data_IF_811473533326
#
_entry.id   IF_811473533326
#
_cell.length_a   1.000
_cell.length_b   1.000
_cell.length_c   1.000
_cell.angle_alpha   90.00
_cell.angle_beta   90.00
_cell.angle_gamma   90.00
#
_symmetry.space_group_name_H-M   'P 1'
#
loop_
_entity.id
_entity.type
_entity.pdbx_description
1 polymer ?
#
# COMPACT_ATOMS: atom_id res chain seq x y z
N UNK A 1 10.95 -15.73 -0.71
CA UNK A 1 9.94 -15.29 -1.69
C UNK A 1 9.45 -15.84 -2.73
N UNK A 2 8.02 -16.37 -3.11
CA UNK A 2 7.79 -16.66 -3.83
C UNK A 2 6.22 -16.21 -4.65
N UNK A 3 6.33 -16.74 -5.93
CA UNK A 3 4.89 -16.51 -7.07
C UNK A 3 4.82 -17.93 -7.50
N UNK A 4 3.17 -17.64 -8.08
CA UNK A 4 2.44 -19.46 -8.61
C UNK A 4 2.50 -18.25 -9.90
N UNK A 5 2.49 -19.56 -10.74
CA UNK A 5 2.26 -19.35 -12.25
C UNK A 5 1.39 -20.49 -12.92
N UNK A 6 0.22 -20.26 -12.97
CA UNK A 6 -0.76 -21.07 -13.86
C UNK A 6 -0.21 -21.43 -15.18
N UNK A 7 0.55 -22.75 -15.82
CA UNK A 7 0.85 -23.27 -17.01
C UNK A 7 -0.35 -24.13 -17.34
N UNK A 8 -0.66 -24.32 -18.72
CA UNK A 8 -1.50 -25.15 -19.78
C UNK A 8 -0.73 -25.65 -20.86
N UNK A 9 -2.12 -26.00 -21.77
CA UNK A 9 -1.46 -26.46 -22.92
C UNK A 9 -1.34 -24.85 -24.01
N UNK A 10 -2.05 -24.08 -23.71
CA UNK A 10 -2.24 -22.80 -24.36
C UNK A 10 -1.01 -21.28 -23.88
N UNK A 11 -0.32 -22.36 -22.92
CA UNK A 11 0.53 -20.96 -22.32
C UNK A 11 0.87 -20.80 -20.98
N UNK A 12 1.21 -20.04 -20.43
CA UNK A 12 1.53 -19.68 -18.96
C UNK A 12 0.64 -18.42 -18.54
N UNK A 13 -0.02 -18.08 -17.60
CA UNK A 13 -0.52 -16.71 -17.03
C UNK A 13 0.35 -16.04 -15.96
N UNK A 14 0.08 -14.82 -15.89
CA UNK A 14 0.82 -14.09 -15.21
C UNK A 14 0.88 -14.41 -14.04
N UNK A 15 2.49 -13.99 -13.00
CA UNK A 15 2.56 -14.44 -11.89
C UNK A 15 1.39 -13.68 -10.89
N UNK A 16 1.15 -14.62 -9.43
CA UNK A 16 0.74 -14.05 -8.77
C UNK A 16 1.55 -12.63 -8.38
N UNK A 17 1.01 -11.77 -7.29
CA UNK A 17 2.13 -10.85 -6.58
C UNK A 17 3.24 -11.80 -5.85
N UNK A 18 4.18 -11.25 -5.10
CA UNK A 18 4.71 -12.17 -4.11
C UNK A 18 4.20 -12.09 -3.40
N UNK A 19 4.21 -13.48 -2.62
CA UNK A 19 4.85 -13.55 -1.17
C UNK A 19 5.96 -14.15 -0.39
N UNK A 20 5.63 -13.79 0.98
CA UNK A 20 6.86 -14.22 1.45
C UNK A 20 6.89 -14.88 3.03
N UNK A 21 7.74 -15.96 3.47
CA UNK A 21 7.51 -16.47 4.45
C UNK A 21 9.17 -16.53 4.85
N UNK A 22 9.44 -16.92 6.38
CA UNK A 22 10.82 -16.78 6.85
C UNK A 22 10.51 -17.82 8.04
N UNK A 23 10.85 -18.89 8.27
CA UNK A 23 11.27 -19.29 10.08
C UNK A 23 12.52 -19.45 10.00
N UNK A 24 12.41 -18.66 12.22
CA UNK A 24 13.67 -18.61 12.60
C UNK A 24 13.20 -18.77 13.99
N UNK A 25 13.81 -20.52 13.97
CA UNK A 25 13.30 -21.16 15.29
C UNK A 25 13.80 -20.43 16.76
N UNK A 26 14.45 -19.55 16.90
CA UNK A 26 14.76 -18.47 17.90
C UNK A 26 14.08 -17.20 17.76
N UNK A 27 13.18 -17.09 17.04
CA UNK A 27 12.01 -15.94 16.94
C UNK A 27 10.90 -15.86 17.99
N UNK A 28 10.73 -15.25 18.59
CA UNK A 28 9.56 -14.82 19.78
C UNK A 28 8.54 -14.66 18.89
N UNK A 29 8.62 -13.58 18.16
CA UNK A 29 7.65 -12.84 17.85
C UNK A 29 7.05 -13.28 15.98
N UNK A 30 6.16 -13.39 15.95
CA UNK A 30 5.70 -13.31 14.23
C UNK A 30 4.85 -12.10 13.88
N UNK A 31 5.79 -11.71 12.81
CA UNK A 31 4.61 -10.63 11.75
C UNK A 31 4.14 -11.42 10.49
N UNK A 32 3.11 -10.46 9.98
CA UNK A 32 2.59 -10.89 9.65
C UNK A 32 2.63 -9.50 8.28
N UNK A 33 3.06 -10.04 7.03
CA UNK A 33 2.73 -8.49 5.73
C UNK A 33 1.20 -9.24 5.13
N UNK A 34 0.53 -8.16 5.60
CA UNK A 34 -0.68 -8.23 4.63
C UNK A 34 -0.90 -7.31 3.03
N UNK A 35 -0.16 -8.11 1.91
CA UNK A 35 -0.91 -6.93 0.89
C UNK A 35 -2.15 -6.75 0.21
N UNK A 36 -2.45 -5.16 0.94
CA UNK A 36 -3.49 -4.49 0.72
C UNK A 36 -3.52 -3.28 -1.08
N UNK A 37 -2.09 -3.42 -1.79
CA UNK A 37 -1.82 -2.94 -2.84
C UNK A 37 -2.56 -3.88 -3.81
N UNK A 38 -3.26 -4.00 -4.51
CA UNK A 38 -3.87 -4.51 -5.57
C UNK A 38 -2.95 -4.66 -6.72
N UNK A 39 -3.29 -5.54 -7.60
CA UNK A 39 -2.41 -5.82 -9.12
C UNK A 39 -3.66 -4.61 -9.67
N UNK A 40 -2.52 -4.41 -11.07
CA UNK A 40 -3.53 -3.57 -11.70
C UNK A 40 -4.72 -4.51 -12.75
N UNK A 41 -5.47 -4.19 -12.09
CA UNK A 41 -6.95 -4.61 -13.13
C UNK A 41 -7.09 -3.95 -14.34
N UNK A 42 -6.83 -5.11 -15.43
CA UNK A 42 -6.90 -4.79 -16.96
C UNK A 42 -9.12 -3.88 -16.80
N UNK A 43 -9.07 -3.10 -17.95
CA UNK A 43 -10.44 -2.94 -18.25
C UNK A 43 -11.69 -3.74 -18.09
N UNK A 44 -12.75 -3.60 -18.25
CA UNK A 44 -13.72 -5.02 -18.27
C UNK A 44 -13.56 -5.70 -19.79
N UNK A 45 -13.76 -6.82 -19.58
CA UNK A 45 -13.21 -7.81 -20.85
C UNK A 45 -14.70 -7.61 -21.63
N UNK A 46 -14.85 -7.26 -22.70
CA UNK A 46 -16.07 -7.78 -23.78
C UNK A 46 -15.61 -8.70 -24.48
N UNK A 47 -16.52 -10.05 -24.09
CA UNK A 47 -16.37 -11.26 -24.88
C UNK A 47 -18.13 -11.88 -25.33
N UNK A 48 -18.33 -11.82 -26.60
CA UNK A 48 -19.14 -12.39 -26.75
C UNK A 48 -19.00 -12.86 -28.78
N UNK A 49 -19.71 -13.73 -29.23
CA UNK A 49 -19.83 -14.15 -30.58
C UNK A 49 -19.32 -13.04 -31.92
N UNK A 50 -19.95 -11.95 -31.29
CA UNK A 50 -19.81 -10.52 -32.28
C UNK A 50 -18.15 -9.52 -31.78
N UNK A 51 -18.60 -9.42 -30.61
CA UNK A 51 -17.70 -8.46 -29.77
C UNK A 51 -16.32 -8.83 -28.92
N UNK A 52 -15.31 -8.59 -29.25
CA UNK A 52 -14.47 -8.61 -28.27
C UNK A 52 -13.22 -7.37 -28.26
N UNK A 53 -12.88 -7.08 -26.76
CA UNK A 53 -12.34 -6.12 -26.42
C UNK A 53 -12.52 -5.87 -25.27
N UNK A 54 -11.97 -4.25 -24.88
CA UNK A 54 -12.74 -3.85 -23.46
C UNK A 54 -13.56 -2.66 -23.34
N UNK A 55 -14.57 -2.52 -22.08
CA UNK A 55 -15.64 -2.06 -21.88
C UNK A 55 -14.98 -1.25 -20.90
N UNK A 56 -14.72 0.55 -21.31
CA UNK A 56 -13.94 1.24 -20.61
C UNK A 56 -14.90 2.44 -20.12
N UNK A 57 -16.12 2.25 -20.65
CA UNK A 57 -17.17 3.18 -20.13
C UNK A 57 -18.26 1.95 -18.56
N UNK A 58 -17.69 0.66 -18.66
CA UNK A 58 -18.67 -0.13 -17.44
C UNK A 58 -16.92 -0.28 -16.27
N UNK A 59 -15.90 -0.48 -16.81
CA UNK A 59 -14.87 -0.81 -15.62
C UNK A 59 -13.68 0.10 -16.64
N UNK A 60 -13.04 1.01 -16.36
CA UNK A 60 -11.74 1.50 -17.10
C UNK A 60 -10.54 0.74 -16.49
N UNK A 61 -10.59 0.09 -15.66
CA UNK A 61 -9.59 -0.57 -14.72
C UNK A 61 -9.01 0.70 -13.82
N UNK A 62 -7.90 -0.21 -13.43
CA UNK A 62 -6.79 1.01 -12.51
C UNK A 62 -5.84 1.78 -13.07
N UNK A 63 -6.67 3.47 -13.88
CA UNK A 63 -6.25 3.89 -14.91
C UNK A 63 -5.69 4.91 -14.90
N UNK A 64 -6.04 5.65 -13.70
CA UNK A 64 -5.61 7.34 -13.50
C UNK A 64 -4.06 7.07 -12.60
N UNK A 65 -3.12 7.80 -13.09
CA UNK A 65 -1.55 7.73 -12.99
C UNK A 65 -1.68 7.95 -11.34
N UNK A 66 -2.40 8.82 -10.69
CA UNK A 66 -1.75 8.86 -9.10
C UNK A 66 -2.77 8.60 -8.45
N UNK A 67 -3.27 7.63 -9.11
CA UNK A 67 -3.96 6.09 -8.39
C UNK A 67 -3.45 4.74 -7.97
N UNK A 68 -4.14 3.82 -7.40
CA UNK A 68 -3.49 2.65 -7.15
C UNK A 68 -3.10 1.72 -8.77
N UNK A 69 -3.66 2.15 -10.27
CA UNK A 69 -3.10 1.40 -10.90
C UNK A 69 -1.94 2.37 -11.63
N UNK A 70 -1.76 3.22 -10.98
CA UNK A 70 -0.15 3.82 -11.47
C UNK A 70 1.28 2.95 -11.10
N UNK A 71 2.10 2.52 -11.88
CA UNK A 71 3.05 1.73 -11.24
C UNK A 71 3.97 2.48 -12.48
N UNK A 72 4.92 3.77 -12.23
CA UNK A 72 6.35 4.07 -12.98
C UNK A 72 5.65 4.46 -14.23
N UNK A 73 6.46 4.08 -15.42
CA UNK A 73 5.59 4.26 -16.54
C UNK A 73 4.79 3.64 -17.29
N UNK A 74 3.71 3.65 -16.20
CA UNK A 74 2.58 2.76 -16.71
C UNK A 74 1.48 3.48 -18.10
N UNK A 75 1.38 2.83 -18.78
CA UNK A 75 0.29 3.32 -19.73
C UNK A 75 -0.88 3.01 -19.28
N UNK A 76 -1.42 4.87 -19.24
CA UNK A 76 -3.41 4.95 -18.47
C UNK A 76 -4.03 4.61 -20.50
N UNK A 77 -4.63 3.54 -19.79
CA UNK A 77 -6.48 3.55 -20.49
C UNK A 77 -7.25 4.27 -20.74
N UNK A 78 -7.20 5.46 -20.01
CA UNK A 78 -8.29 6.60 -19.80
C UNK A 78 -8.02 7.72 -20.89
N UNK A 79 -8.95 7.29 -22.30
CA UNK A 79 -8.90 8.37 -23.31
C UNK A 79 -9.39 9.47 -22.91
N UNK A 80 -10.11 10.32 -21.47
CA UNK A 80 -10.02 11.61 -21.12
C UNK A 80 -8.69 12.20 -21.39
N UNK A 81 -7.78 11.18 -20.29
CA UNK A 81 -6.70 12.17 -20.43
C UNK A 81 -5.38 11.92 -21.85
N UNK A 82 -5.84 11.27 -22.65
CA UNK A 82 -4.81 11.04 -23.92
C UNK A 82 -4.25 12.68 -24.17
N UNK A 83 -3.35 12.71 -24.29
CA UNK A 83 -2.21 13.83 -24.92
C UNK A 83 -2.06 14.73 -24.00
N UNK A 84 -3.13 14.71 -22.58
CA UNK A 84 -2.51 15.90 -21.53
C UNK A 84 -1.09 15.51 -21.06
N UNK A 85 0.06 16.67 -21.01
CA UNK A 85 1.08 16.46 -20.54
C UNK A 85 1.26 16.64 -19.06
N UNK A 86 -0.02 16.20 -18.30
CA UNK A 86 0.02 16.70 -17.06
C UNK A 86 0.37 15.51 -16.10
N UNK A 87 0.35 15.41 -14.67
CA UNK A 87 1.27 14.36 -13.78
C UNK A 87 0.33 13.15 -13.82
N UNK A 88 -0.84 13.44 -14.45
CA UNK A 88 -1.67 12.16 -14.39
C UNK A 88 -1.77 10.96 -14.93
N UNK A 89 -0.91 10.88 -16.32
CA UNK A 89 -0.72 9.63 -16.72
C UNK A 89 0.56 9.66 -18.31
N UNK A 90 0.80 8.88 -19.03
CA UNK A 90 1.47 8.82 -20.09
C UNK A 90 0.42 9.15 -21.15
N UNK A 91 -1.12 9.45 -21.03
CA UNK A 91 -1.52 9.11 -22.13
C UNK A 91 -2.10 7.65 -22.36
N UNK A 92 -3.08 7.70 -23.52
CA UNK A 92 -3.41 6.60 -24.34
C UNK A 92 -2.43 5.26 -24.52
N UNK A 93 -2.74 4.63 -24.12
CA UNK A 93 -1.88 2.90 -24.36
C UNK A 93 -2.16 2.51 -26.12
N UNK A 94 -1.26 2.13 -26.13
CA UNK A 94 -0.75 1.44 -28.06
C UNK A 94 -0.38 0.14 -27.42
N UNK A 95 -0.16 -0.37 -28.89
CA UNK A 95 1.21 -1.48 -28.54
C UNK A 95 2.30 -1.37 -28.34
N UNK A 96 2.95 -0.26 -28.29
CA UNK A 96 4.27 0.02 -28.23
C UNK A 96 5.01 -0.55 -27.08
N UNK A 97 3.91 -0.88 -25.73
CA UNK A 97 4.25 -1.56 -24.46
C UNK A 97 3.80 -3.04 -24.32
N UNK A 98 4.13 -3.76 -25.46
CA UNK A 98 3.55 -5.28 -25.65
C UNK A 98 4.54 -6.16 -25.60
N UNK A 99 5.00 -6.87 -24.45
CA UNK A 99 5.77 -7.73 -23.39
C UNK A 99 6.95 -7.49 -22.98
N UNK A 100 6.46 -5.73 -22.92
CA UNK A 100 7.27 -5.05 -21.73
C UNK A 100 7.21 -4.96 -20.14
N UNK A 101 8.20 -5.30 -19.82
CA UNK A 101 7.77 -4.96 -17.62
C UNK A 101 8.06 -3.31 -17.49
N UNK A 102 7.04 -2.96 -17.13
CA UNK A 102 6.97 -1.28 -16.67
C UNK A 102 7.45 -1.12 -15.06
N UNK A 103 7.98 -0.13 -15.17
CA UNK A 103 8.65 0.02 -13.48
C UNK A 103 7.45 0.23 -12.72
N UNK A 104 7.65 -0.73 -11.50
CA UNK A 104 6.81 -0.85 -10.43
C UNK A 104 5.69 -1.84 -10.56
N UNK A 105 5.34 -2.48 -11.79
CA UNK A 105 4.50 -3.09 -12.00
C UNK A 105 4.82 -4.54 -11.98
N UNK A 106 5.73 -4.79 -11.03
CA UNK A 106 6.22 -6.11 -10.65
C UNK A 106 5.85 -6.97 -9.47
N UNK A 107 4.87 -5.90 -8.58
CA UNK A 107 3.99 -6.08 -7.18
C UNK A 107 4.70 -7.07 -6.03
N UNK A 108 6.09 -6.66 -6.08
CA UNK A 108 6.98 -7.44 -5.11
C UNK A 108 7.42 -6.51 -4.01
N UNK A 109 6.40 -5.40 -3.74
CA UNK A 109 6.33 -4.37 -2.11
C UNK A 109 6.51 -5.25 -0.80
N UNK A 110 5.47 -6.60 -0.68
CA UNK A 110 5.76 -7.33 -0.04
C UNK A 110 7.41 -7.73 0.80
N UNK A 111 7.86 -7.92 -0.67
CA UNK A 111 9.09 -8.49 -0.78
C UNK A 111 10.20 -7.77 0.37
N UNK A 112 10.31 -6.35 -0.19
CA UNK A 112 10.52 -5.19 0.42
C UNK A 112 10.54 -4.80 2.11
N UNK A 113 9.28 -5.17 2.47
CA UNK A 113 9.08 -5.58 3.89
C UNK A 113 9.84 -5.85 4.49
N UNK A 114 9.44 -7.50 3.86
CA UNK A 114 9.68 -8.67 4.12
C UNK A 114 11.43 -8.65 4.49
N UNK A 115 12.50 -8.49 3.33
CA UNK A 115 13.70 -8.22 3.53
C UNK A 115 13.65 -7.08 4.74
N UNK A 116 13.02 -5.86 4.78
CA UNK A 116 13.75 -4.70 5.80
C UNK A 116 13.30 -5.34 7.04
N UNK A 117 12.08 -6.07 7.66
CA UNK A 117 11.73 -6.80 8.73
C UNK A 117 12.72 -7.93 9.18
N UNK A 118 13.33 -8.70 8.13
CA UNK A 118 14.04 -9.67 8.12
C UNK A 118 15.58 -9.07 8.43
N UNK A 119 16.16 -8.00 8.48
CA UNK A 119 16.90 -7.62 8.63
C UNK A 119 17.30 -6.86 9.85
N UNK A 120 16.17 -6.47 10.62
CA UNK A 120 16.06 -5.79 11.74
C UNK A 120 16.13 -6.53 12.95
N UNK A 121 15.86 -8.02 12.69
CA UNK A 121 15.72 -9.07 14.01
C UNK A 121 15.34 -10.82 13.51
N UNK A 122 15.21 -11.07 14.18
CA UNK A 122 14.56 -12.66 14.56
C UNK A 122 13.15 -12.57 15.00
N UNK A 123 12.43 -12.53 13.51
CA UNK A 123 11.00 -12.59 13.53
C UNK A 123 10.73 -13.99 12.88
N UNK A 124 9.46 -14.33 12.93
CA UNK A 124 8.86 -15.10 11.92
C UNK A 124 7.91 -14.39 10.84
N UNK A 125 8.29 -14.31 9.52
CA UNK A 125 7.37 -13.46 8.70
C UNK A 125 6.64 -14.70 7.71
N UNK A 126 5.38 -14.16 7.22
CA UNK A 126 4.34 -14.45 6.37
C UNK A 126 3.78 -13.25 5.87
N UNK A 127 3.23 -13.62 4.68
CA UNK A 127 2.31 -12.88 4.24
C UNK A 127 1.06 -13.64 3.20
N UNK A 128 0.01 -12.29 3.07
CA UNK A 128 -1.01 -12.89 2.53
C UNK A 128 -1.59 -11.78 1.97
N UNK A 129 -2.73 -12.06 1.32
CA UNK A 129 -3.24 -10.84 0.84
C UNK A 129 -4.27 -10.34 1.53
N UNK A 130 -4.70 -9.22 1.40
CA UNK A 130 -6.17 -8.53 1.76
C UNK A 130 -7.16 -9.35 1.96
N UNK A 131 -7.52 -9.90 0.70
CA UNK A 131 -8.47 -10.55 0.54
C UNK A 131 -8.55 -12.20 1.46
N UNK A 132 -7.57 -12.50 1.45
CA UNK A 132 -7.60 -13.56 2.57
C UNK A 132 -7.79 -13.27 4.30
N UNK A 133 -7.47 -12.18 4.60
CA UNK A 133 -7.82 -11.28 5.92
C UNK A 133 -9.62 -11.21 5.87
N UNK A 134 -9.95 -10.54 5.17
CA UNK A 134 -11.08 -10.39 5.03
C UNK A 134 -12.27 -11.83 4.65
N UNK A 135 -11.80 -12.79 4.15
CA UNK A 135 -12.25 -13.78 4.18
C UNK A 135 -12.35 -14.53 5.15
N UNK A 136 -11.39 -14.22 6.17
CA UNK A 136 -11.21 -14.82 7.55
C UNK A 136 -10.71 -16.45 7.39
N UNK A 137 -9.46 -16.42 6.07
CA UNK A 137 -8.75 -17.13 5.99
C UNK A 137 -7.53 -17.42 6.88
N UNK A 138 -7.20 -16.38 7.18
CA UNK A 138 -5.97 -15.74 8.35
C UNK A 138 -6.55 -15.59 9.38
N UNK A 139 -6.35 -16.23 10.41
CA UNK A 139 -6.00 -15.38 11.68
C UNK A 139 -5.13 -14.87 12.45
N UNK A 140 -5.31 -13.67 12.49
CA UNK A 140 -4.41 -12.57 12.97
C UNK A 140 -4.13 -12.35 14.05
N UNK A 141 -4.90 -12.97 14.90
CA UNK A 141 -4.49 -13.12 16.47
C UNK A 141 -2.93 -13.90 16.95
N UNK A 142 -2.42 -14.62 15.56
CA UNK A 142 -1.45 -15.82 15.78
C UNK A 142 0.43 -14.86 15.54
N UNK A 143 -0.27 -13.46 15.22
CA UNK A 143 0.91 -12.65 14.89
C UNK A 143 0.85 -11.02 16.08
N UNK A 144 1.77 -10.96 16.31
CA UNK A 144 1.90 -9.92 17.60
C UNK A 144 1.76 -8.60 16.78
N UNK A 145 2.67 -8.37 15.57
CA UNK A 145 2.25 -7.47 14.50
C UNK A 145 1.65 -7.35 13.16
N UNK A 146 0.68 -6.89 12.95
CA UNK A 146 0.38 -6.85 11.18
C UNK A 146 1.41 -5.38 10.27
N UNK A 147 1.36 -5.81 9.61
CA UNK A 147 2.31 -4.68 7.98
C UNK A 147 1.23 -4.95 7.15
N UNK A 148 0.39 -3.46 7.11
CA UNK A 148 -0.51 -3.52 6.21
C UNK A 148 0.04 -2.56 5.11
N UNK A 149 0.62 -3.34 4.11
CA UNK A 149 0.77 -2.74 2.73
C UNK A 149 -0.59 -2.06 1.85
N UNK A 150 -0.36 -1.04 1.87
CA UNK A 150 -1.78 -0.39 0.69
C UNK A 150 -0.96 0.66 -0.06
N UNK A 151 0.03 0.75 -0.68
CA UNK A 151 1.04 1.34 -1.56
C UNK A 151 -0.31 2.33 -1.83
N UNK A 152 -0.62 3.22 -3.45
CA UNK A 152 -0.96 3.90 -3.44
C UNK A 152 -3.08 3.40 -3.70
N UNK A 153 -3.24 2.81 -2.94
CA UNK A 153 -4.72 2.25 -2.83
C UNK A 153 -5.56 3.04 -2.62
N UNK A 154 -6.97 3.12 -3.42
CA UNK A 154 -8.40 4.16 -3.36
C UNK A 154 -9.10 3.84 -4.00
N UNK A 155 -10.29 4.56 -3.65
CA UNK A 155 -11.20 4.24 -4.70
C UNK A 155 -11.39 5.74 -5.63
N UNK A 156 -11.06 5.63 -7.33
CA UNK A 156 -11.05 6.70 -7.76
C UNK A 156 -12.40 7.09 -8.34
N UNK A 157 -13.41 5.72 -7.86
CA UNK A 157 -14.51 6.54 -8.33
C UNK A 157 -15.14 5.97 -10.22
N UNK A 158 -14.09 5.56 -10.60
CA UNK A 158 -14.25 4.98 -12.21
C UNK A 158 -14.71 3.45 -12.23
N UNK A 159 -13.99 2.63 -11.52
CA UNK A 159 -14.39 1.21 -11.33
C UNK A 159 -15.13 0.39 -10.80
N UNK A 160 -16.27 -0.53 -11.00
CA UNK A 160 -17.14 -0.95 -10.99
C UNK A 160 -16.96 -1.86 -9.42
N UNK A 161 -16.01 -1.77 -9.13
CA UNK A 161 -15.59 -2.16 -8.22
C UNK A 161 -14.81 -1.42 -7.15
N UNK A 162 -14.99 -1.07 -5.85
CA UNK A 162 -14.50 0.09 -5.21
C UNK A 162 -13.49 -0.34 -4.49
N UNK A 163 -12.48 -0.16 -5.20
CA UNK A 163 -10.70 0.01 -4.35
C UNK A 163 -10.36 0.79 -3.23
N UNK A 164 -11.33 0.88 -2.26
CA UNK A 164 -11.38 1.28 -1.14
C UNK A 164 -9.75 1.01 0.11
N UNK A 165 -8.81 2.16 0.15
CA UNK A 165 -7.61 2.24 0.85
C UNK A 165 -8.14 1.03 2.30
N UNK A 166 -8.99 1.52 2.95
CA UNK A 166 -9.52 0.17 3.82
C UNK A 166 -11.07 -0.41 3.43
N UNK A 167 -11.37 -1.56 2.94
CA UNK A 167 -13.00 -2.13 2.99
C UNK A 167 -13.11 -2.19 4.25
N UNK A 168 -14.71 -1.98 4.17
CA UNK A 168 -15.55 -1.97 5.21
C UNK A 168 -15.05 -3.22 5.84
N UNK A 169 -14.53 -4.51 5.50
CA UNK A 169 -14.50 -5.95 6.07
C UNK A 169 -12.95 -6.12 6.89
N UNK A 170 -12.05 -5.08 6.15
CA UNK A 170 -10.47 -4.93 6.60
C UNK A 170 -10.73 -3.71 7.79
N UNK A 171 -11.71 -3.06 7.99
CA UNK A 171 -11.49 -2.38 9.09
C UNK A 171 -12.08 -2.95 10.33
N UNK A 172 -13.28 -3.82 10.34
CA UNK A 172 -13.67 -4.52 11.32
C UNK A 172 -12.60 -5.81 11.86
N UNK A 173 -11.64 -6.08 11.22
CA UNK A 173 -10.71 -7.34 11.11
C UNK A 173 -9.61 -6.24 11.80
N UNK A 174 -9.40 -5.63 11.36
CA UNK A 174 -7.94 -4.59 11.99
C UNK A 174 -8.25 -3.87 13.58
N UNK A 175 -9.90 -3.88 13.46
CA UNK A 175 -10.47 -3.43 14.76
C UNK A 175 -10.31 -4.69 15.79
N UNK A 176 -11.21 -5.73 15.17
CA UNK A 176 -10.95 -6.99 16.25
C UNK A 176 -9.29 -7.03 16.29
N UNK A 177 -8.44 -7.07 15.69
CA UNK A 177 -7.36 -7.42 15.88
C UNK A 177 -6.69 -6.18 16.53
N UNK A 178 -6.66 -4.97 16.82
CA UNK A 178 -6.09 -4.17 17.34
C UNK A 178 -6.50 -3.96 18.65
N UNK A 179 -8.58 -4.69 19.17
CA UNK A 179 -8.74 -4.94 20.17
C UNK A 179 -8.11 -5.64 21.51
N UNK A 180 -7.82 -6.75 20.57
CA UNK A 180 -7.34 -8.02 21.08
C UNK A 180 -5.96 -7.99 21.59
N UNK A 181 -5.24 -6.42 21.45
CA UNK A 181 -3.43 -6.61 21.19
C UNK A 181 -2.89 -6.50 20.30
N UNK A 182 -3.36 -6.87 19.27
CA UNK A 182 -2.66 -6.79 18.11
C UNK A 182 -1.39 -5.25 17.53
N UNK A 183 -0.70 -5.99 17.39
CA UNK A 183 0.26 -4.01 17.02
C UNK A 183 -0.10 -4.04 15.54
N UNK A 184 -0.33 -2.41 14.92
CA UNK A 184 -0.46 -2.16 13.85
C UNK A 184 0.57 -1.10 13.09
N UNK A 185 1.59 -1.90 11.67
CA UNK A 185 1.89 -0.88 11.27
C UNK A 185 0.81 -0.68 9.87
N UNK A 186 1.43 0.33 9.52
CA UNK A 186 -0.13 1.08 8.07
C UNK A 186 1.00 1.95 7.12
N UNK A 187 1.50 1.75 5.23
CA UNK A 187 2.07 2.52 5.06
C UNK A 187 1.01 2.79 3.78
N UNK A 188 0.86 4.20 3.57
CA UNK A 188 -0.04 4.31 2.21
C UNK A 188 -0.17 5.40 1.80
N UNK A 189 -0.29 6.03 0.26
CA UNK A 189 -0.74 7.12 -0.05
C UNK A 189 -1.50 7.68 0.54
N UNK A 190 -2.61 7.17 0.60
CA UNK A 190 -4.03 7.64 0.66
C UNK A 190 -4.49 7.13 2.38
N UNK A 191 -4.21 6.66 3.48
CA UNK A 191 -4.37 5.99 4.20
C UNK A 191 -5.24 6.94 4.99
N UNK A 192 -5.70 7.95 5.35
CA UNK A 192 -6.51 9.10 5.69
C UNK A 192 -7.25 9.51 4.52
N UNK A 193 -6.66 10.73 3.60
CA UNK A 193 -7.76 10.92 2.52
C UNK A 193 -8.56 9.93 1.26
N UNK A 194 -8.61 8.62 1.61
CA UNK A 194 -9.55 8.29 0.92
C UNK A 194 -10.78 7.91 1.89
N UNK A 195 -10.62 8.13 3.34
CA UNK A 195 -11.59 7.82 4.11
C UNK A 195 -12.22 8.73 5.04
N UNK A 196 -13.20 8.88 4.45
CA UNK A 196 -14.32 10.68 3.94
C UNK A 196 -15.55 10.13 4.37
N UNK A 197 -16.53 9.07 4.66
CA UNK A 197 -17.42 9.08 5.83
C UNK A 197 -17.11 8.83 7.23
N UNK A 198 -18.84 9.49 8.06
CA UNK A 198 -18.23 8.86 9.23
C UNK A 198 -17.87 7.70 10.09
N UNK A 199 -18.42 6.85 8.98
CA UNK A 199 -17.29 5.19 9.77
C UNK A 199 -16.26 5.48 9.25
N UNK A 200 -15.42 5.59 8.44
CA UNK A 200 -14.39 5.63 8.24
C UNK A 200 -13.28 6.44 8.98
N UNK A 201 -13.70 8.00 8.35
CA UNK A 201 -13.38 8.86 9.73
C UNK A 201 -13.03 8.71 11.41
N UNK A 202 -14.04 7.68 11.78
CA UNK A 202 -14.72 6.91 12.58
C UNK A 202 -13.40 6.01 13.20
N UNK A 203 -13.04 4.79 12.29
CA UNK A 203 -12.34 4.30 12.28
C UNK A 203 -10.61 4.52 12.18
N UNK A 204 -10.39 5.14 11.58
CA UNK A 204 -8.64 5.43 11.59
C UNK A 204 -8.70 6.71 12.43
N UNK A 205 -9.49 7.48 13.16
CA UNK A 205 -9.46 8.10 14.56
C UNK A 205 -9.43 7.23 15.68
N UNK A 206 -10.30 6.09 15.91
CA UNK A 206 -10.42 5.59 16.85
C UNK A 206 -9.42 4.58 16.75
N UNK A 207 -8.99 3.61 15.77
CA UNK A 207 -7.67 2.55 15.75
C UNK A 207 -6.67 3.52 15.72
N UNK A 208 -6.23 4.07 14.24
CA UNK A 208 -4.79 4.54 13.83
C UNK A 208 -4.35 5.85 14.73
N UNK A 209 -5.59 6.20 15.44
CA UNK A 209 -5.18 7.58 16.12
C UNK A 209 -4.71 8.88 15.47
N UNK A 210 -5.24 8.65 13.90
CA UNK A 210 -4.85 10.39 13.03
C UNK A 210 -6.17 10.48 12.12
N UNK A 211 -6.07 11.74 11.65
CA UNK A 211 -6.71 11.72 10.57
C UNK A 211 -6.36 12.48 9.22
N UNK A 212 -6.87 13.29 8.18
CA UNK A 212 -6.47 13.41 7.54
C UNK A 212 -5.80 15.28 7.58
N UNK A 213 -5.17 15.82 7.22
CA UNK A 213 -4.42 16.91 8.04
C UNK A 213 -5.16 18.38 7.33
N UNK A 214 -6.03 17.84 6.42
CA UNK A 214 -6.87 18.82 5.59
C UNK A 214 -6.17 19.32 3.77
N UNK A 215 -6.78 20.19 3.56
CA UNK A 215 -7.16 20.71 2.30
C UNK A 215 -6.12 20.48 1.17
N UNK A 216 -4.91 20.31 1.41
CA UNK A 216 -4.02 19.54 0.58
C UNK A 216 -2.82 18.79 1.19
N UNK A 217 -2.65 17.34 -0.08
CA UNK A 217 -1.43 16.45 0.23
C UNK A 217 -0.09 17.40 -0.08
N UNK A 218 0.61 16.45 0.73
CA UNK A 218 2.30 16.95 0.65
C UNK A 218 2.90 17.14 -0.42
N UNK A 219 3.73 17.91 -0.78
CA UNK A 219 4.42 18.01 -2.15
C UNK A 219 5.67 17.83 -1.66
N UNK A 220 6.19 17.12 -0.69
CA UNK A 220 7.93 16.91 -0.48
C UNK A 220 8.19 15.44 -0.74
N UNK A 221 9.29 15.60 -0.88
CA UNK A 221 10.18 14.37 -1.45
C UNK A 221 10.66 13.40 -0.82
N UNK A 222 10.24 14.34 0.93
CA UNK A 222 11.75 13.71 1.81
C UNK A 222 10.78 13.96 2.86
N UNK A 223 11.00 12.88 4.18
CA UNK A 223 11.11 13.05 5.35
C UNK A 223 11.95 13.21 6.45
N UNK A 224 11.72 13.92 7.38
CA UNK A 224 12.69 13.92 8.67
C UNK A 224 12.15 13.54 10.21
N UNK A 225 12.60 12.54 10.58
CA UNK A 225 12.14 11.71 12.18
C UNK A 225 13.13 10.76 12.26
N UNK A 226 12.53 10.38 13.65
CA UNK A 226 13.64 9.17 14.13
C UNK A 226 15.34 9.48 14.01
N UNK A 227 15.48 10.42 14.18
CA UNK A 227 16.91 10.51 14.29
C UNK A 227 17.54 10.48 12.60
N UNK A 228 16.76 10.48 11.41
CA UNK A 228 17.03 10.52 10.09
C UNK A 228 16.36 11.29 8.89
N UNK A 229 16.80 11.31 8.28
CA UNK A 229 16.21 12.25 7.08
C UNK A 229 15.87 11.12 5.73
N UNK A 230 15.29 10.74 4.88
CA UNK A 230 15.02 10.14 4.30
C UNK A 230 14.02 10.31 3.06
N UNK A 231 14.54 10.01 1.76
CA UNK A 231 13.50 10.41 0.20
C UNK A 231 13.17 9.29 0.10
N UNK A 232 11.81 9.26 -0.76
CA UNK A 232 10.82 8.25 -1.48
C UNK A 232 11.04 9.06 -2.65
N UNK A 233 10.24 8.12 -3.64
CA UNK A 233 9.81 8.24 -4.60
C UNK A 233 8.04 8.99 -4.70
N UNK A 234 8.41 9.84 -4.84
CA UNK A 234 6.89 11.00 -5.05
C UNK A 234 6.54 11.29 -6.28
N UNK A 235 7.64 11.39 -7.47
CA UNK A 235 7.14 11.91 -8.99
C UNK A 235 7.40 10.66 -9.67
N UNK A 236 6.96 10.53 -10.87
CA UNK A 236 7.05 9.83 -11.94
C UNK A 236 8.43 9.62 -12.29
N UNK A 237 9.17 8.39 -12.32
CA UNK A 237 10.66 8.14 -12.32
C UNK A 237 10.13 5.95 -13.23
N UNK A 238 11.15 6.03 -13.70
CA UNK A 238 11.82 4.52 -14.14
C UNK A 238 12.18 3.34 -13.40
N UNK A 239 12.36 3.90 -12.01
CA UNK A 239 12.39 2.77 -10.76
C UNK A 239 11.42 1.92 -10.22
N UNK A 240 10.47 2.53 -9.66
CA UNK A 240 9.81 2.65 -8.89
C UNK A 240 8.28 3.20 -9.18
N UNK A 241 6.88 2.69 -8.52
CA UNK A 241 5.97 3.59 -8.89
C UNK A 241 6.14 4.93 -7.61
N UNK A 242 5.10 5.67 -8.15
CA UNK A 242 5.56 6.82 -7.36
C UNK A 242 4.34 7.40 -6.51
N UNK A 243 4.87 7.47 -4.89
CA UNK A 243 3.99 8.13 -3.82
C UNK A 243 3.36 9.63 -4.61
N UNK A 244 2.27 9.84 -4.80
CA UNK A 244 2.22 10.57 -6.05
C UNK A 244 1.62 11.81 -4.95
N UNK A 245 0.45 11.54 -4.13
CA UNK A 245 -0.30 12.23 -3.54
C UNK A 245 -0.11 12.33 -2.00
N UNK A 246 1.01 11.73 -1.42
CA UNK A 246 1.24 11.37 0.03
C UNK A 246 0.05 12.13 1.02
N UNK A 247 -0.20 11.51 1.94
CA UNK A 247 -1.45 11.89 3.26
C UNK A 247 -0.56 12.74 3.74
N UNK A 248 -1.37 14.35 4.28
CA UNK A 248 -1.01 14.94 5.33
C UNK A 248 -1.52 14.68 6.89
N UNK A 249 -1.03 14.07 7.85
CA UNK A 249 -1.36 13.36 9.12
C UNK A 249 -1.51 14.72 10.35
N UNK A 250 -2.28 14.27 11.10
CA UNK A 250 -3.06 14.97 12.47
C UNK A 250 -2.71 14.30 13.45
N UNK A 251 -1.83 14.09 14.17
CA UNK A 251 -2.02 13.01 15.39
C UNK A 251 -4.07 13.41 16.24
N UNK A 252 -3.93 11.99 16.89
CA UNK A 252 -5.33 12.62 17.90
C UNK A 252 -5.08 12.04 19.17
N UNK A 253 -5.75 12.19 20.14
CA UNK A 253 -5.44 11.77 21.56
C UNK A 253 -3.95 12.18 21.99
N UNK A 254 -3.43 10.42 22.68
CA UNK A 254 -2.31 10.49 22.96
C UNK A 254 -1.38 9.80 21.46
N UNK A 255 -1.61 9.51 20.73
CA UNK A 255 -0.82 9.61 19.50
C UNK A 255 0.03 10.53 19.16
N UNK A 256 1.18 10.56 18.25
CA UNK A 256 2.12 11.45 18.48
C UNK A 256 2.73 11.33 16.79
N UNK A 257 3.36 12.60 16.57
CA UNK A 257 3.94 12.45 14.56
C UNK A 257 5.11 12.08 15.55
N UNK A 258 6.06 11.17 14.11
CA UNK A 258 7.29 10.70 14.35
C UNK A 258 8.42 10.93 13.45
N UNK A 259 7.54 11.30 12.24
CA UNK A 259 7.91 11.74 10.94
C UNK A 259 7.58 13.15 10.08
N UNK A 260 8.04 14.45 9.76
CA UNK A 260 7.54 15.24 8.93
C UNK A 260 8.47 15.55 7.59
N UNK A 261 7.44 15.59 6.66
CA UNK A 261 7.73 16.08 5.61
C UNK A 261 8.48 17.42 5.76
N UNK A 262 8.99 17.86 4.30
CA UNK A 262 10.23 19.13 4.25
C UNK A 262 8.98 20.08 4.38
N UNK A 263 8.00 19.97 3.79
CA UNK A 263 7.01 21.28 4.32
C UNK A 263 6.32 21.43 5.39
N UNK A 264 6.56 20.85 6.25
CA UNK A 264 6.31 21.05 7.60
C UNK A 264 4.75 20.04 8.21
N UNK A 265 4.38 20.28 7.23
CA UNK A 265 3.25 18.63 7.90
C UNK A 265 3.90 16.97 8.57
N UNK A 266 3.02 16.81 9.19
CA UNK A 266 3.17 15.76 9.61
C UNK A 266 2.97 13.83 8.48
N UNK A 267 4.19 13.23 8.35
CA UNK A 267 4.08 12.49 7.40
C UNK A 267 4.01 10.71 8.12
N UNK A 268 4.09 10.97 9.48
CA UNK A 268 3.53 9.95 10.06
C UNK A 268 3.39 9.86 11.38
N UNK A 269 2.29 9.03 12.08
CA UNK A 269 2.08 9.20 13.50
C UNK A 269 1.72 7.83 14.13
N UNK A 270 2.57 7.98 15.39
CA UNK A 270 2.38 6.87 16.31
C UNK A 270 1.91 7.26 17.57
N UNK A 271 0.95 5.61 18.10
CA UNK A 271 -0.09 5.58 19.08
C UNK A 271 0.74 4.55 20.01
N UNK A 272 0.96 5.14 21.01
CA UNK A 272 0.94 4.09 22.02
C UNK A 272 -0.44 3.83 22.70
N UNK A 273 -1.08 2.90 22.99
CA UNK A 273 -2.18 2.83 24.14
C UNK A 273 -1.61 1.36 25.16
N UNK A 274 -2.57 1.05 26.12
CA UNK A 274 -2.61 -0.26 26.75
C UNK A 274 -2.54 -1.21 26.39
N UNK A 275 -3.46 -1.45 25.24
CA UNK A 275 -3.44 -2.95 24.90
C UNK A 275 -3.21 -3.14 23.73
N UNK A 276 -2.57 -1.88 22.41
CA UNK A 276 -2.26 -2.28 21.42
C UNK A 276 -1.20 -0.86 20.94
N UNK A 277 -0.16 -0.94 20.43
CA UNK A 277 0.23 -0.05 19.37
C UNK A 277 0.25 0.14 17.70
N UNK A 278 -0.19 1.36 17.37
CA UNK A 278 -0.17 1.97 16.27
C UNK A 278 1.40 2.88 15.33
N UNK A 279 1.39 2.27 14.11
CA UNK A 279 2.23 3.43 13.20
C UNK A 279 1.78 3.63 12.26
N UNK A 280 1.23 4.49 11.78
CA UNK A 280 0.60 4.82 10.54
C UNK A 280 1.56 5.54 9.82
N UNK A 281 2.12 5.84 8.28
CA UNK A 281 2.54 6.34 7.57
C UNK A 281 1.79 6.89 6.47
N UNK A 282 1.79 8.10 5.83
CA UNK A 282 0.69 9.01 4.91
C UNK A 282 1.16 9.01 3.48
N UNK A 283 2.64 7.51 3.31
CA UNK A 283 3.51 7.46 2.23
C UNK A 283 3.76 5.93 2.30
N UNK A 284 3.92 5.36 1.32
CA UNK A 284 4.24 3.93 1.30
C UNK A 284 5.48 3.99 1.77
N UNK A 285 5.82 2.68 2.44
CA UNK A 285 7.53 2.43 2.99
C UNK A 285 8.22 2.14 1.85
N UNK A 286 7.71 1.39 0.76
CA UNK A 286 8.27 0.55 0.10
C UNK A 286 9.00 1.69 -1.31
N UNK A 287 8.39 2.34 -1.15
CA UNK A 287 8.82 3.88 -1.91
C UNK A 287 9.99 4.68 -1.44
N UNK A 288 10.52 4.45 -0.05
CA UNK A 288 11.97 4.84 0.34
C UNK A 288 13.24 4.46 -0.86
N UNK A 289 13.53 5.22 -1.30
CA UNK A 289 14.68 5.44 -2.48
C UNK A 289 16.06 4.66 -1.88
N UNK A 290 16.56 4.62 -0.37
CA UNK A 290 17.66 3.86 0.22
C UNK A 290 17.23 2.91 0.99
N UNK A 291 17.70 1.70 0.62
CA UNK A 291 17.18 0.30 1.07
C UNK A 291 18.02 0.28 2.50
N UNK A 292 19.18 1.04 3.03
CA UNK A 292 20.00 1.05 4.44
C UNK A 292 18.81 1.73 5.06
N UNK A 293 18.42 2.83 4.49
CA UNK A 293 17.29 3.53 5.59
C UNK A 293 15.92 2.85 5.98
N UNK A 294 15.39 1.89 4.85
CA UNK A 294 14.52 0.85 4.82
C UNK A 294 14.38 0.09 6.07
N UNK A 295 15.67 -0.22 6.29
CA UNK A 295 16.28 -1.21 6.73
C UNK A 295 16.27 -0.71 8.80
N UNK A 296 16.76 0.73 8.38
CA UNK A 296 16.87 1.11 9.66
C UNK A 296 15.62 1.96 10.02
N UNK A 297 14.84 2.06 9.09
CA UNK A 297 12.94 2.46 9.53
C UNK A 297 12.30 1.45 9.89
N UNK A 298 12.74 0.22 9.34
CA UNK A 298 11.92 -0.57 10.13
C UNK A 298 12.51 -1.48 11.52
N UNK A 299 13.39 -0.77 11.53
CA UNK A 299 13.58 -1.54 12.95
C UNK A 299 13.47 -0.75 13.62
N UNK A 300 13.18 0.99 13.61
CA UNK A 300 12.81 1.44 14.83
C UNK A 300 10.69 1.82 14.82
N UNK A 301 10.33 1.06 13.31
CA UNK A 301 9.01 0.60 13.71
C UNK A 301 8.69 -0.77 14.52
N UNK A 302 9.50 -1.67 13.74
CA UNK A 302 9.01 -3.01 15.01
C UNK A 302 9.97 -2.86 16.38
N UNK A 303 10.63 -2.29 17.29
CA UNK A 303 11.28 -1.34 18.56
C UNK A 303 10.05 -0.84 19.06
N UNK A 304 9.40 0.17 18.44
CA UNK A 304 8.39 0.79 18.35
C UNK A 304 7.09 -0.27 19.06
N UNK A 305 6.79 -0.92 17.79
CA UNK A 305 5.42 -1.94 18.14
C UNK A 305 5.72 -3.07 19.12
N UNK A 306 6.83 -3.64 18.40
CA UNK A 306 6.96 -5.08 20.07
C UNK A 306 8.09 -5.15 20.89
N UNK A 307 8.37 -3.19 21.27
CA UNK A 307 9.16 -3.66 22.92
C UNK A 307 8.75 -2.87 23.48
#
# INVERSE_FOLDING_TARGET
SFRVVATNKGGKSFPTEVLCASYNPEAIKSVIIINGFHRLAAPEVRHSETEQGFDFDKDPGLTLGPTVGWVGRQVNFDTTIMGKEDESGLGWSNNDFTGMIIAGNNQDYVRTHAEAIFSAGKYNIVSCSSKAVEKGMVDLSKYQMADLVLGSERNDGYSLVAYKTFTPLMQQMLKIYTTNGGNLFVSGTHVASDMSNNAETSFIGNILKCRFAGDNNSQSESVEGMGTKIQFYRTINEKHYAAYSPDNLTALGNAFPVLRYNDGYDAAVAYKGNDYRTFTMGFPFECIKDTQKQHSMMRGILNFLLE
#
